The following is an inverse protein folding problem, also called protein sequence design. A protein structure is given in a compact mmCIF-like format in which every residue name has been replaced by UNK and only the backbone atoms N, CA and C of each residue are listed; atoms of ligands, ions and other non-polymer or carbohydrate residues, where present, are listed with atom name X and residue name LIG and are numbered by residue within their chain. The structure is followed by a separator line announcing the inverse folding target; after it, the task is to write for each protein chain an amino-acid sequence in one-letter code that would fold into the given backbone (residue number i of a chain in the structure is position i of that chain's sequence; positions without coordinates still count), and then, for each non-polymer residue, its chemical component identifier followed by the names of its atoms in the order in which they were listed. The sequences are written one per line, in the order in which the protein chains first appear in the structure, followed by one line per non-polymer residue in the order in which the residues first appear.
data_IF_500380272349
#
_entry.id   IF_500380272349
#
_cell.length_a   1.000
_cell.length_b   1.000
_cell.length_c   1.000
_cell.angle_alpha   90.00
_cell.angle_beta   90.00
_cell.angle_gamma   90.00
#
_symmetry.space_group_name_H-M   'P 1'
#
loop_
_entity.id
_entity.type
_entity.pdbx_description
1 polymer ?
#
# COMPACT_ATOMS: atom_id res chain seq x y z
N UNK A 1 40.83 14.78 22.72
CA UNK A 1 40.03 13.42 23.28
C UNK A 1 40.72 12.33 21.84
N UNK A 2 40.33 11.26 22.48
CA UNK A 2 40.84 10.43 20.83
C UNK A 2 39.23 9.91 20.62
N UNK A 3 38.79 9.48 19.10
CA UNK A 3 37.46 9.03 18.93
C UNK A 3 36.89 7.42 19.79
N UNK A 4 37.55 7.49 20.35
CA UNK A 4 37.43 5.89 21.64
C UNK A 4 37.02 6.82 22.91
N UNK A 5 37.74 7.99 23.34
CA UNK A 5 37.02 8.83 24.45
C UNK A 5 35.31 9.36 24.31
N UNK A 6 35.38 9.37 23.07
CA UNK A 6 33.88 9.97 22.32
C UNK A 6 32.76 8.68 22.57
N UNK A 7 33.28 8.27 22.07
CA UNK A 7 32.75 7.07 22.23
C UNK A 7 32.04 6.58 23.70
N UNK A 8 33.35 6.19 24.47
CA UNK A 8 32.93 6.11 25.80
C UNK A 8 31.86 7.07 26.28
N UNK A 9 32.33 7.91 26.39
CA UNK A 9 31.26 9.26 26.97
C UNK A 9 30.14 8.78 26.43
N UNK A 10 29.85 8.64 24.76
CA UNK A 10 28.31 8.54 24.52
C UNK A 10 27.96 7.66 25.17
N UNK A 11 28.53 6.06 24.95
CA UNK A 11 27.69 5.24 25.64
C UNK A 11 27.58 5.32 27.23
N UNK A 12 28.06 6.03 27.71
CA UNK A 12 27.90 5.89 29.45
C UNK A 12 26.93 7.17 29.57
N UNK A 13 27.19 8.15 29.01
CA UNK A 13 25.52 9.09 28.96
C UNK A 13 24.17 8.40 28.09
N UNK A 14 24.18 7.57 27.67
CA UNK A 14 22.84 6.97 26.66
C UNK A 14 22.61 5.52 28.07
N UNK A 15 23.50 5.34 28.82
CA UNK A 15 23.07 4.02 29.44
C UNK A 15 22.84 4.50 30.63
N UNK A 16 23.11 6.24 31.47
CA UNK A 16 22.66 7.07 32.25
C UNK A 16 20.83 7.43 31.95
N UNK A 17 21.01 7.87 30.86
CA UNK A 17 19.35 8.86 30.32
C UNK A 17 18.86 7.34 30.10
N UNK A 18 19.12 5.76 29.78
CA UNK A 18 18.15 5.36 29.23
C UNK A 18 17.83 4.79 30.99
N UNK A 19 18.29 4.62 32.36
CA UNK A 19 17.71 4.23 33.13
C UNK A 19 17.36 5.30 34.16
N UNK A 20 17.13 6.27 33.61
CA UNK A 20 16.66 7.58 34.10
C UNK A 20 15.24 7.45 33.57
N UNK A 21 15.19 7.40 32.30
CA UNK A 21 13.88 7.39 31.48
C UNK A 21 12.89 5.69 31.88
N UNK A 22 13.69 4.81 31.73
CA UNK A 22 12.98 3.95 32.51
C UNK A 22 12.92 3.86 33.86
N UNK A 23 13.04 4.54 34.81
CA UNK A 23 12.56 4.60 35.92
C UNK A 23 11.33 5.29 36.31
N UNK A 24 11.25 6.72 35.28
CA UNK A 24 10.28 7.64 35.09
C UNK A 24 8.68 6.92 34.44
N UNK A 25 9.06 5.68 33.52
CA UNK A 25 8.06 4.81 33.26
C UNK A 25 7.65 4.02 33.93
N UNK A 26 8.46 3.47 34.85
CA UNK A 26 7.98 2.37 35.78
C UNK A 26 7.15 2.90 37.07
N UNK A 27 7.33 4.61 37.42
CA UNK A 27 6.36 5.15 38.40
C UNK A 27 5.69 5.43 37.94
N UNK A 28 5.30 5.66 36.28
CA UNK A 28 4.28 6.32 35.59
C UNK A 28 3.01 5.13 35.26
N UNK A 29 3.95 3.73 34.80
CA UNK A 29 2.86 2.82 34.63
C UNK A 29 2.95 1.85 34.97
N UNK A 30 4.16 1.56 36.19
CA UNK A 30 4.53 0.18 36.88
C UNK A 30 2.79 -0.41 37.36
N UNK A 31 1.70 0.17 37.64
CA UNK A 31 0.60 -0.49 37.97
C UNK A 31 -0.31 -0.90 36.75
N UNK A 32 -0.19 -0.74 35.78
CA UNK A 32 -0.92 -0.81 34.43
C UNK A 32 -1.44 -2.15 34.05
N UNK A 33 -2.62 -2.45 33.71
CA UNK A 33 -3.54 -3.43 33.18
C UNK A 33 -2.40 -4.58 32.59
N UNK A 34 -1.83 -4.38 31.68
CA UNK A 34 -0.98 -5.29 30.33
C UNK A 34 0.43 -5.41 31.15
N UNK A 35 0.49 -5.20 32.11
CA UNK A 35 1.91 -5.28 32.98
C UNK A 35 1.68 -6.30 33.63
N UNK A 36 0.60 -6.82 34.29
CA UNK A 36 -0.01 -7.23 35.47
C UNK A 36 0.34 -8.69 35.14
N UNK A 37 0.25 -9.06 33.72
CA UNK A 37 0.11 -10.83 33.77
C UNK A 37 2.03 -10.80 33.44
N UNK A 38 3.11 -10.33 33.81
CA UNK A 38 4.26 -10.14 33.92
C UNK A 38 4.40 -9.94 34.97
N UNK A 39 4.38 -8.93 35.96
CA UNK A 39 4.46 -8.55 37.76
C UNK A 39 3.23 -9.32 38.55
N UNK A 40 2.74 -10.07 38.30
CA UNK A 40 1.84 -10.61 39.09
C UNK A 40 2.30 -10.55 40.75
N UNK A 41 1.53 -9.69 41.68
CA UNK A 41 1.97 -9.56 42.92
C UNK A 41 3.34 -8.41 43.36
N UNK A 42 3.41 -7.51 42.12
CA UNK A 42 4.34 -6.69 43.26
C UNK A 42 3.48 -4.97 43.53
N UNK A 43 4.10 -5.03 44.48
CA UNK A 43 3.83 -3.63 45.19
C UNK A 43 4.54 -3.03 46.09
N UNK A 44 5.75 -2.92 45.65
CA UNK A 44 6.93 -2.28 45.58
C UNK A 44 7.57 -1.37 44.79
N UNK A 45 8.13 -0.13 44.91
CA UNK A 45 8.54 0.60 43.72
C UNK A 45 9.48 -0.62 42.69
N UNK A 46 9.16 -0.83 41.65
CA UNK A 46 9.47 -1.10 40.29
C UNK A 46 11.00 -1.29 39.95
N UNK A 47 12.17 -1.27 40.33
CA UNK A 47 13.63 -0.92 40.04
C UNK A 47 13.88 -1.49 38.14
N UNK A 48 14.63 -0.83 37.65
CA UNK A 48 14.48 -1.01 36.13
C UNK A 48 15.21 -2.46 35.60
N UNK A 49 16.29 -3.12 36.46
CA UNK A 49 16.45 -4.39 36.53
C UNK A 49 15.17 -5.77 36.53
N UNK A 50 14.77 -5.52 37.73
CA UNK A 50 13.45 -6.30 37.94
C UNK A 50 13.08 -6.11 36.73
N UNK A 51 12.54 -4.81 36.13
CA UNK A 51 11.25 -4.72 35.39
C UNK A 51 12.10 -5.55 33.64
N UNK A 52 13.32 -5.37 33.56
CA UNK A 52 13.99 -5.80 32.28
C UNK A 52 13.89 -7.58 32.60
N UNK A 53 13.84 -7.85 33.60
CA UNK A 53 13.81 -9.54 33.62
C UNK A 53 12.52 -9.99 33.68
N UNK A 54 11.44 -9.67 34.20
CA UNK A 54 9.93 -9.76 34.49
C UNK A 54 9.18 -9.59 32.84
N UNK A 55 9.43 -8.44 32.23
CA UNK A 55 8.95 -7.86 31.14
C UNK A 55 9.76 -8.13 30.01
N UNK A 56 9.02 -9.32 29.13
CA UNK A 56 9.54 -9.04 27.72
C UNK A 56 9.82 -8.11 26.77
N UNK A 57 11.21 -7.12 27.15
CA UNK A 57 11.46 -6.21 26.33
C UNK A 57 12.03 -6.63 25.06
N UNK A 58 11.88 -6.08 23.95
CA UNK A 58 12.56 -6.14 22.72
C UNK A 58 13.72 -5.55 22.36
N UNK A 59 14.76 -6.26 22.17
CA UNK A 59 16.00 -5.44 22.05
C UNK A 59 16.60 -5.40 20.52
N UNK A 60 17.33 -5.18 20.36
CA UNK A 60 18.14 -4.76 19.10
C UNK A 60 18.58 -6.52 18.33
N UNK A 61 18.90 -7.44 19.47
CA UNK A 61 19.43 -8.57 18.75
C UNK A 61 18.07 -9.51 18.36
N UNK A 62 16.82 -9.23 18.64
CA UNK A 62 15.62 -9.41 18.44
C UNK A 62 15.56 -8.63 16.48
N UNK A 63 15.78 -7.90 16.21
CA UNK A 63 15.84 -7.21 14.77
C UNK A 63 17.09 -7.01 13.88
N UNK A 64 18.29 -7.66 14.75
CA UNK A 64 19.36 -7.71 13.80
C UNK A 64 19.17 -8.41 12.54
N UNK A 65 18.70 -9.55 12.12
CA UNK A 65 18.69 -10.08 11.34
C UNK A 65 17.84 -9.20 10.01
N UNK A 66 16.76 -9.05 10.47
CA UNK A 66 15.95 -8.06 9.37
C UNK A 66 16.44 -6.83 9.08
N UNK A 67 16.98 -6.38 10.13
CA UNK A 67 17.98 -5.07 9.74
C UNK A 67 18.64 -5.17 8.15
N UNK A 68 19.68 -6.52 8.65
CA UNK A 68 20.80 -7.02 8.04
C UNK A 68 20.07 -7.24 6.53
N UNK A 69 19.25 -7.86 6.69
CA UNK A 69 18.08 -8.34 5.53
C UNK A 69 17.56 -6.98 4.81
N UNK A 70 17.27 -6.15 5.69
CA UNK A 70 16.88 -4.45 4.78
C UNK A 70 18.35 -3.89 4.10
N UNK A 71 19.33 -3.91 4.69
CA UNK A 71 21.08 -3.53 4.35
C UNK A 71 21.39 -4.65 3.13
N UNK A 72 20.98 -5.78 3.01
CA UNK A 72 21.25 -6.56 2.06
C UNK A 72 20.26 -6.89 0.58
N UNK A 73 19.58 -5.68 0.65
CA UNK A 73 18.61 -5.92 0.09
C UNK A 73 18.74 -5.73 -1.47
N UNK A 74 18.08 -6.54 -2.89
CA UNK A 74 18.34 -6.68 -4.06
C UNK A 74 18.58 -5.42 -5.00
N UNK A 75 19.27 -4.54 -5.59
CA UNK A 75 18.88 -3.65 -6.15
C UNK A 75 17.81 -4.10 -7.77
N UNK A 76 16.92 -3.61 -8.23
CA UNK A 76 16.20 -4.20 -9.00
C UNK A 76 15.01 -5.23 -8.76
N UNK A 77 14.99 -5.65 -7.20
CA UNK A 77 13.98 -6.64 -6.85
C UNK A 77 13.06 -5.60 -5.81
N UNK A 78 11.79 -6.38 -6.11
CA UNK A 78 10.70 -5.81 -5.53
C UNK A 78 10.43 -6.60 -3.94
N UNK A 79 9.79 -6.03 -2.86
CA UNK A 79 9.53 -6.60 -1.49
C UNK A 79 8.85 -6.28 -1.31
N UNK A 80 7.88 -6.76 -0.72
CA UNK A 80 6.16 -6.29 0.46
C UNK A 80 7.23 -5.69 1.59
N UNK A 81 6.45 -4.74 1.92
CA UNK A 81 6.86 -3.46 2.97
C UNK A 81 5.82 -4.29 4.40
N UNK A 82 6.97 -5.03 5.46
CA UNK A 82 6.43 -5.18 6.98
C UNK A 82 7.19 -4.39 7.57
N UNK A 83 5.94 -3.97 8.96
CA UNK A 83 6.70 -3.05 9.87
C UNK A 83 6.41 -3.75 11.03
N UNK A 84 7.18 -3.18 11.95
CA UNK A 84 7.20 -3.10 13.35
C UNK A 84 7.17 -2.04 13.88
N UNK A 85 6.32 -1.01 14.79
CA UNK A 85 6.38 0.11 15.20
C UNK A 85 6.48 -0.49 16.87
N UNK A 86 6.52 1.05 17.51
CA UNK A 86 6.39 1.25 18.95
C UNK A 86 4.97 1.49 19.13
N UNK A 87 3.97 1.72 18.45
CA UNK A 87 2.34 1.95 18.77
C UNK A 87 1.59 0.30 18.54
N UNK A 88 2.54 -0.83 18.75
CA UNK A 88 2.17 -1.99 18.84
C UNK A 88 1.80 -3.09 17.62
N UNK A 89 2.09 -2.26 16.38
CA UNK A 89 2.15 -3.30 14.93
C UNK A 89 3.61 -4.03 15.48
N UNK A 90 3.26 -5.68 15.04
CA UNK A 90 4.26 -6.57 15.19
C UNK A 90 4.13 -7.41 13.77
N UNK A 91 5.05 -7.32 12.91
CA UNK A 91 5.49 -7.70 11.76
C UNK A 91 3.79 -7.48 10.71
N UNK A 92 3.39 -6.33 10.51
CA UNK A 92 2.63 -6.09 10.35
C UNK A 92 3.34 -6.23 8.46
N UNK A 93 2.35 -6.61 7.93
CA UNK A 93 2.44 -6.66 6.05
C UNK A 93 1.35 -4.72 5.80
N UNK A 94 2.29 -3.81 5.38
CA UNK A 94 1.87 -2.74 5.05
C UNK A 94 0.85 -2.97 3.72
N UNK A 95 0.96 -4.44 3.02
CA UNK A 95 0.31 -4.05 1.64
C UNK A 95 1.10 -3.79 0.69
N UNK A 96 1.95 -2.88 0.53
CA UNK A 96 2.28 -2.05 -0.31
C UNK A 96 3.93 -2.82 -1.03
N UNK A 97 4.63 -3.22 -2.07
CA UNK A 97 5.36 -3.34 -3.21
C UNK A 97 6.02 -2.59 -3.15
N UNK A 98 7.74 -2.70 -3.14
CA UNK A 98 8.55 -1.61 -3.28
C UNK A 98 9.59 -2.03 -4.49
N UNK A 99 9.87 -1.36 -5.03
CA UNK A 99 11.76 -1.81 -5.68
C UNK A 99 12.46 -1.11 -4.94
N UNK A 100 13.69 -2.09 -4.88
CA UNK A 100 14.83 -1.15 -4.57
C UNK A 100 16.02 -0.79 -5.59
N UNK A 101 15.53 0.88 -5.77
CA UNK A 101 16.21 1.57 -6.53
C UNK A 101 17.43 1.83 -6.80
N UNK A 102 18.16 2.00 -5.38
CA UNK A 102 20.16 2.06 -5.13
C UNK A 102 19.83 2.18 -3.69
N UNK A 103 20.82 2.48 -2.98
CA UNK A 103 21.37 2.70 -1.39
C UNK A 103 21.49 4.05 -1.12
N UNK A 104 21.71 4.78 -0.32
CA UNK A 104 21.99 5.96 0.78
C UNK A 104 23.06 4.58 1.41
N UNK A 105 24.56 5.18 1.93
CA UNK A 105 25.28 4.07 2.60
C UNK A 105 24.62 3.23 2.77
N UNK A 106 24.06 2.45 4.11
CA UNK A 106 23.59 1.03 4.22
C UNK A 106 21.89 0.92 4.15
N UNK A 107 20.85 2.18 3.91
CA UNK A 107 20.01 2.49 3.67
C UNK A 107 18.76 2.11 2.45
N UNK A 108 18.69 1.37 2.28
CA UNK A 108 17.77 1.06 0.91
C UNK A 108 17.06 2.12 0.07
N UNK A 109 16.82 2.55 -0.76
CA UNK A 109 16.49 3.79 -1.69
C UNK A 109 15.29 2.74 -2.16
N UNK A 110 14.07 3.01 -2.08
CA UNK A 110 12.68 2.42 -2.21
C UNK A 110 11.83 3.09 -3.16
N UNK A 111 11.25 2.61 -4.29
CA UNK A 111 9.96 3.78 -5.53
C UNK A 111 9.20 2.60 -5.21
N UNK A 112 7.99 2.94 -4.91
CA UNK A 112 6.78 2.47 -4.63
C UNK A 112 6.57 1.79 -6.11
N UNK A 113 5.37 0.77 -6.15
CA UNK A 113 5.52 -0.18 -7.18
C UNK A 113 4.53 -0.02 -7.16
N UNK A 114 3.51 -0.83 -6.42
CA UNK A 114 1.66 -0.83 -6.05
C UNK A 114 1.27 -1.44 -5.01
N UNK A 115 0.08 -1.31 -4.77
CA UNK A 115 -0.90 -2.21 -3.63
C UNK A 115 -0.31 -3.79 -3.93
N UNK A 116 -0.35 -4.76 -2.81
CA UNK A 116 -0.30 -6.48 -3.22
C UNK A 116 -1.52 -6.75 -3.09
N UNK A 117 -1.41 -7.45 -4.37
CA UNK A 117 -2.78 -8.17 -4.70
C UNK A 117 -3.51 -8.20 -3.39
N UNK A 118 -5.08 -8.91 -3.42
CA UNK A 118 -5.88 -9.23 -2.08
C UNK A 118 -5.93 -10.22 -1.92
N UNK A 119 -5.43 -11.41 -3.56
CA UNK A 119 -5.50 -12.78 -3.77
C UNK A 119 -4.66 -12.93 -4.42
N UNK A 120 -3.94 -14.11 -4.60
CA UNK A 120 -2.95 -14.94 -5.11
C UNK A 120 -3.79 -15.37 -6.59
N UNK A 121 -5.27 -15.36 -6.72
CA UNK A 121 -6.25 -15.78 -7.98
C UNK A 121 -6.00 -14.27 -8.90
N UNK A 122 -5.83 -13.33 -9.02
CA UNK A 122 -5.75 -11.80 -9.27
C UNK A 122 -5.34 -11.58 -10.41
N UNK A 123 -6.14 -12.03 -11.34
CA UNK A 123 -5.43 -11.81 -12.76
C UNK A 123 -4.79 -10.76 -13.44
N UNK A 124 -5.55 -9.55 -12.75
CA UNK A 124 -5.41 -8.19 -13.26
C UNK A 124 -4.73 -7.19 -12.18
N UNK A 125 -3.69 -6.74 -11.87
CA UNK A 125 -3.23 -6.03 -10.95
C UNK A 125 -3.74 -4.27 -11.47
N UNK A 126 -3.39 -3.53 -10.34
CA UNK A 126 -3.39 -2.10 -10.21
C UNK A 126 -2.22 -1.56 -11.41
N UNK A 127 -1.27 -2.23 -11.07
CA UNK A 127 -0.32 -1.65 -12.10
C UNK A 127 -0.53 -1.76 -13.59
N UNK A 128 -0.86 -3.06 -13.99
CA UNK A 128 -1.27 -3.64 -15.23
C UNK A 128 -2.90 -3.16 -15.84
N UNK A 129 -3.34 -2.31 -14.97
CA UNK A 129 -4.80 -1.42 -15.15
C UNK A 129 -3.98 0.06 -15.35
N UNK A 130 -3.73 0.30 -14.85
CA UNK A 130 -2.23 1.75 -14.86
C UNK A 130 -1.56 1.79 -16.29
N UNK A 131 -0.98 0.90 -16.44
CA UNK A 131 -0.14 0.30 -17.54
C UNK A 131 -1.23 0.56 -18.93
N UNK A 132 -2.42 0.08 -18.78
CA UNK A 132 -3.17 -0.27 -19.93
C UNK A 132 -3.65 1.15 -20.29
N UNK A 133 -4.04 1.53 -19.13
CA UNK A 133 -4.67 3.09 -19.23
C UNK A 133 -3.91 4.52 -20.27
N UNK A 134 -2.30 4.13 -19.52
CA UNK A 134 -1.66 4.96 -20.00
C UNK A 134 -1.53 4.71 -21.57
N UNK A 135 -1.43 3.92 -22.02
CA UNK A 135 -0.99 3.28 -23.30
C UNK A 135 -2.24 3.59 -24.69
N UNK A 136 -3.29 3.36 -23.90
CA UNK A 136 -4.69 4.03 -24.20
C UNK A 136 -5.29 5.30 -24.57
N UNK A 137 -4.92 6.28 -23.56
CA UNK A 137 -5.10 7.75 -22.75
C UNK A 137 -4.39 8.67 -24.93
N UNK A 138 -3.23 8.09 -25.58
CA UNK A 138 -2.99 8.82 -26.09
C UNK A 138 -3.74 8.53 -27.93
N UNK A 139 -4.11 7.43 -27.78
CA UNK A 139 -4.81 6.90 -29.02
C UNK A 139 -6.75 7.64 -28.84
N UNK A 140 -7.13 7.25 -27.64
CA UNK A 140 -8.40 8.07 -26.23
C UNK A 140 -8.11 9.36 -27.37
N UNK A 141 -7.01 10.48 -27.23
CA UNK A 141 -7.18 11.35 -27.17
C UNK A 141 -6.91 12.00 -28.90
N UNK A 142 -6.55 11.13 -29.02
CA UNK A 142 -6.55 11.44 -31.15
C UNK A 142 -7.85 11.37 -31.36
N UNK A 143 -8.69 10.16 -31.04
CA UNK A 143 -9.82 10.15 -31.11
C UNK A 143 -10.89 10.85 -30.70
N UNK A 144 -10.42 11.46 -30.09
CA UNK A 144 -11.40 12.57 -29.23
C UNK A 144 -11.37 13.98 -29.64
N UNK A 145 -9.76 14.33 -29.98
CA UNK A 145 -9.91 15.51 -30.75
C UNK A 145 -10.69 16.20 -32.15
N UNK A 146 -11.79 15.32 -31.92
CA UNK A 146 -12.63 15.93 -33.07
C UNK A 146 -13.87 15.61 -31.95
N UNK A 147 -14.52 16.90 -31.87
CA UNK A 147 -16.01 16.89 -30.72
C UNK A 147 -16.33 15.61 -30.21
N UNK A 148 -16.48 15.91 -28.50
CA UNK A 148 -17.52 14.88 -28.01
C UNK A 148 -19.01 14.23 -28.43
N UNK A 149 -19.33 15.21 -29.08
CA UNK A 149 -20.92 15.19 -29.31
C UNK A 149 -20.77 13.97 -30.85
N UNK A 150 -19.39 13.98 -31.25
CA UNK A 150 -19.45 12.99 -32.65
C UNK A 150 -19.24 11.88 -32.21
N UNK A 151 -19.11 11.40 -30.85
CA UNK A 151 -18.43 9.85 -30.52
C UNK A 151 -19.57 8.97 -31.15
N UNK A 152 -20.72 8.71 -31.66
CA UNK A 152 -21.05 7.75 -31.55
C UNK A 152 -20.64 7.62 -33.63
N UNK A 153 -19.81 8.83 -34.29
CA UNK A 153 -19.91 8.29 -35.66
C UNK A 153 -18.25 7.86 -35.87
N UNK A 154 -17.57 7.30 -34.25
CA UNK A 154 -16.11 6.65 -34.33
C UNK A 154 -15.91 5.88 -33.56
N UNK A 155 -17.38 4.51 -34.12
CA UNK A 155 -17.07 3.45 -34.02
C UNK A 155 -16.01 2.25 -34.09
N UNK A 156 -15.39 2.76 -35.21
CA UNK A 156 -13.98 1.95 -35.67
C UNK A 156 -12.54 2.16 -34.99
N UNK A 157 -12.96 3.30 -34.65
CA UNK A 157 -11.75 4.62 -33.86
C UNK A 157 -11.67 3.81 -32.59
N UNK A 158 -12.86 3.84 -31.53
CA UNK A 158 -13.20 3.57 -30.85
C UNK A 158 -12.62 1.79 -30.32
N UNK A 159 -13.30 1.10 -31.43
CA UNK A 159 -12.93 -0.10 -31.26
C UNK A 159 -11.29 -0.36 -31.30
N UNK A 160 -10.11 0.49 -32.32
CA UNK A 160 -8.94 0.31 -32.45
C UNK A 160 -8.36 0.80 -31.23
N UNK A 161 -8.63 1.33 -30.61
CA UNK A 161 -8.27 2.27 -29.32
C UNK A 161 -8.47 0.75 -27.72
N UNK A 162 -9.57 0.47 -27.86
CA UNK A 162 -10.01 -0.69 -27.50
C UNK A 162 -9.34 -1.81 -27.15
N UNK A 163 -8.82 -2.57 -28.77
CA UNK A 163 -8.32 -3.24 -29.02
C UNK A 163 -6.90 -3.19 -28.10
N UNK A 164 -5.97 -2.28 -28.27
CA UNK A 164 -4.45 -1.53 -28.06
C UNK A 164 -5.12 -1.42 -26.31
N UNK A 165 -5.89 -1.01 -25.71
CA UNK A 165 -6.04 -1.35 -24.06
C UNK A 165 -6.17 -2.68 -23.95
N UNK A 166 -7.06 -3.74 -24.73
CA UNK A 166 -6.71 -5.23 -24.03
C UNK A 166 -5.25 -6.19 -24.07
N UNK A 167 -4.72 -5.61 -25.04
CA UNK A 167 -3.49 -6.00 -25.55
C UNK A 167 -2.68 -6.00 -24.19
N UNK A 168 -2.48 -4.65 -23.87
CA UNK A 168 -2.01 -4.24 -22.77
C UNK A 168 -2.15 -4.65 -21.02
N UNK A 169 -3.71 -5.67 -20.96
CA UNK A 169 -3.85 -5.97 -19.87
C UNK A 169 -2.99 -6.94 -19.19
N UNK A 170 -1.52 -7.72 -20.28
CA UNK A 170 -1.22 -8.00 -19.59
C UNK A 170 -1.18 -9.58 -20.05
N UNK A 171 -0.19 -10.62 -19.86
CA UNK A 171 0.04 -12.11 -20.51
C UNK A 171 -1.44 -12.70 -19.93
N UNK A 172 -1.28 -12.77 -18.22
CA UNK A 172 -2.58 -13.55 -17.69
C UNK A 172 -4.06 -13.20 -18.00
N UNK A 173 -3.82 -12.02 -18.15
CA UNK A 173 -5.57 -12.02 -18.69
C UNK A 173 -5.56 -12.01 -19.86
N UNK A 174 -4.99 -12.22 -20.97
CA UNK A 174 -5.04 -13.17 -22.58
C UNK A 174 -5.17 -14.17 -22.50
N UNK A 175 -4.18 -15.04 -21.58
CA UNK A 175 -4.45 -16.68 -20.93
C UNK A 175 -5.91 -17.06 -21.25
N UNK A 176 -6.14 -15.95 -19.68
CA UNK A 176 -7.71 -16.53 -19.71
C UNK A 176 -8.98 -16.19 -20.23
N UNK A 177 -8.40 -15.16 -20.79
CA UNK A 177 -9.45 -14.77 -22.08
C UNK A 177 -9.44 -15.61 -23.38
N UNK A 178 -8.06 -16.29 -23.75
CA UNK A 178 -8.04 -17.16 -24.92
C UNK A 178 -8.75 -18.82 -24.27
N UNK A 179 -8.75 -18.95 -23.08
CA UNK A 179 -9.08 -20.33 -22.38
C UNK A 179 -10.81 -19.68 -22.08
N UNK A 180 -11.74 -18.72 -22.80
CA UNK A 180 -13.10 -18.96 -22.15
C UNK A 180 -13.57 -18.34 -21.13
N UNK A 181 -12.49 -18.21 -20.09
CA UNK A 181 -12.65 -17.88 -18.55
C UNK A 181 -12.84 -16.35 -18.15
N UNK A 182 -12.66 -15.00 -19.49
CA UNK A 182 -13.03 -13.71 -19.64
C UNK A 182 -13.83 -13.39 -20.14
N UNK A 183 -15.15 -12.74 -20.16
CA UNK A 183 -15.47 -12.28 -21.53
C UNK A 183 -14.88 -11.29 -22.21
N UNK A 184 -15.41 -10.46 -22.84
CA UNK A 184 -15.74 -9.29 -23.85
C UNK A 184 -14.63 -8.16 -22.77
N UNK A 185 -13.64 -7.51 -22.99
CA UNK A 185 -13.73 -5.82 -22.56
C UNK A 185 -14.75 -5.16 -23.15
N UNK A 186 -15.35 -4.69 -21.66
CA UNK A 186 -16.19 -3.53 -21.87
C UNK A 186 -15.48 -2.10 -21.42
N UNK A 187 -16.15 -0.91 -21.97
CA UNK A 187 -15.37 0.01 -22.19
C UNK A 187 -16.54 1.38 -22.12
N UNK A 188 -16.97 1.87 -20.55
CA UNK A 188 -18.11 2.73 -20.47
C UNK A 188 -17.92 3.76 -20.44
N UNK A 189 -18.16 4.79 -21.50
CA UNK A 189 -17.87 6.08 -21.48
C UNK A 189 -18.95 6.94 -20.29
N UNK A 190 -18.85 7.66 -19.58
CA UNK A 190 -19.59 8.31 -18.45
C UNK A 190 -19.67 9.67 -18.51
N UNK A 191 -20.59 10.29 -18.24
CA UNK A 191 -20.87 12.07 -18.33
C UNK A 191 -19.98 12.37 -16.85
N UNK A 192 -19.41 13.61 -17.30
CA UNK A 192 -18.76 14.51 -16.64
C UNK A 192 -19.23 14.64 -15.44
N UNK A 193 -19.24 14.57 -14.42
CA UNK A 193 -19.35 14.55 -12.78
C UNK A 193 -20.20 13.18 -12.25
N UNK A 194 -20.07 12.10 -12.76
CA UNK A 194 -20.53 10.84 -12.73
C UNK A 194 -19.75 10.60 -11.65
N UNK A 195 -18.57 11.05 -11.52
CA UNK A 195 -17.57 9.77 -10.14
C UNK A 195 -17.68 11.11 -8.76
N UNK A 196 -19.17 12.55 -9.15
CA UNK A 196 -18.61 12.66 -7.67
C UNK A 196 -19.67 11.97 -6.57
N UNK A 197 -20.88 11.25 -7.41
CA UNK A 197 -21.65 10.11 -6.39
C UNK A 197 -20.87 9.32 -5.63
N UNK A 198 -19.66 8.86 -6.49
CA UNK A 198 -18.74 7.89 -5.40
C UNK A 198 -18.49 8.48 -4.22
N UNK A 199 -18.21 9.78 -4.32
CA UNK A 199 -17.28 10.84 -3.46
C UNK A 199 -18.13 10.85 -2.32
N UNK A 200 -19.33 11.02 -2.98
CA UNK A 200 -20.67 11.55 -1.86
C UNK A 200 -21.22 10.34 -1.03
N UNK A 201 -20.94 9.34 -1.64
CA UNK A 201 -21.57 7.69 -1.25
C UNK A 201 -20.29 7.63 0.15
N UNK A 202 -18.88 7.66 -0.30
CA UNK A 202 -17.87 7.34 0.14
C UNK A 202 -17.75 8.53 1.82
N UNK A 203 -18.62 10.18 1.08
CA UNK A 203 -18.19 10.52 2.26
C UNK A 203 -19.53 9.89 3.43
N UNK A 204 -20.65 9.84 3.14
CA UNK A 204 -21.92 8.90 3.68
C UNK A 204 -21.70 8.45 4.42
N UNK A 205 -20.93 7.48 3.93
CA UNK A 205 -19.94 5.76 4.69
C UNK A 205 -19.20 6.40 5.68
N UNK A 206 -18.64 7.62 5.89
CA UNK A 206 -17.77 7.96 7.43
C UNK A 206 -16.51 8.33 6.35
N UNK A 207 -16.48 8.44 5.70
CA UNK A 207 -14.59 8.58 4.69
C UNK A 207 -14.56 10.52 5.22
N UNK A 208 -13.64 10.53 5.04
CA UNK A 208 -13.27 11.97 5.73
C UNK A 208 -13.11 12.97 4.47
N UNK A 209 -13.91 13.27 3.60
CA UNK A 209 -13.85 14.39 2.31
C UNK A 209 -12.14 14.67 2.22
N UNK A 210 -11.38 14.96 3.19
CA UNK A 210 -9.74 15.14 2.90
C UNK A 210 -9.20 13.91 2.45
N UNK A 211 -9.67 12.68 2.83
CA UNK A 211 -8.83 11.49 2.67
C UNK A 211 -9.46 10.42 1.55
N UNK A 212 -10.41 11.05 1.00
CA UNK A 212 -11.22 10.22 -0.20
C UNK A 212 -10.25 10.27 -1.82
N UNK A 213 -9.83 9.28 -2.00
CA UNK A 213 -9.15 8.94 -3.19
C UNK A 213 -9.97 7.81 -4.18
N UNK A 214 -10.30 8.19 -5.61
CA UNK A 214 -11.37 7.78 -6.34
C UNK A 214 -10.47 6.26 -6.48
N UNK A 215 -11.19 5.44 -6.56
CA UNK A 215 -10.71 4.04 -6.88
C UNK A 215 -10.22 3.53 -7.76
N UNK A 216 -9.60 2.97 -8.13
CA UNK A 216 -8.83 2.46 -9.11
C UNK A 216 -9.95 1.17 -9.78
N UNK A 217 -10.16 0.39 -8.81
CA UNK A 217 -10.91 -0.52 -8.67
C UNK A 217 -11.97 -1.08 -7.83
N UNK A 218 -13.21 -1.08 -8.64
CA UNK A 218 -14.52 -0.63 -7.60
C UNK A 218 -14.96 -2.79 -7.54
N UNK A 219 -15.26 -3.63 -6.56
CA UNK A 219 -15.41 -5.22 -6.60
C UNK A 219 -16.73 -4.80 -5.43
N UNK A 220 -17.31 -3.79 -5.53
CA UNK A 220 -18.49 -3.39 -4.75
C UNK A 220 -19.71 -3.78 -6.32
N UNK A 221 -20.28 -4.64 -6.23
CA UNK A 221 -21.18 -4.40 -7.33
C UNK A 221 -22.74 -3.53 -7.62
N UNK A 222 -23.10 -3.45 -6.66
CA UNK A 222 -23.89 -1.94 -6.52
C UNK A 222 -22.83 -1.10 -7.00
N UNK A 223 -21.86 -0.35 -6.69
CA UNK A 223 -21.14 0.66 -7.01
C UNK A 223 -21.02 0.43 -8.34
N UNK A 224 -20.57 -0.28 -9.23
CA UNK A 224 -20.13 -0.87 -10.38
C UNK A 224 -21.35 -0.68 -11.43
N UNK A 225 -22.83 -1.05 -10.87
CA UNK A 225 -23.68 -0.82 -11.64
C UNK A 225 -24.09 0.36 -11.75
N UNK A 226 -24.13 1.36 -10.58
CA UNK A 226 -24.67 2.93 -10.26
C UNK A 226 -23.67 3.56 -11.59
N UNK A 227 -22.29 3.37 -11.49
CA UNK A 227 -21.33 3.71 -12.53
C UNK A 227 -21.57 3.26 -14.05
N UNK A 228 -21.79 1.76 -14.47
CA UNK A 228 -22.57 1.79 -15.66
C UNK A 228 -23.95 1.98 -15.82
N UNK A 229 -24.46 2.58 -15.13
CA UNK A 229 -26.06 3.12 -15.48
C UNK A 229 -25.77 4.77 -15.86
N UNK A 230 -24.74 5.24 -15.57
CA UNK A 230 -24.31 6.32 -15.66
C UNK A 230 -23.93 6.55 -17.22
N UNK A 231 -23.63 5.46 -17.73
CA UNK A 231 -22.66 5.41 -19.49
C UNK A 231 -23.90 5.80 -20.46
N UNK A 232 -23.21 6.87 -21.69
CA UNK A 232 -23.83 7.70 -22.35
C UNK A 232 -23.28 6.61 -23.28
N UNK A 233 -22.17 6.01 -23.52
CA UNK A 233 -21.40 5.15 -24.59
C UNK A 233 -20.90 3.77 -24.08
N UNK A 234 -21.13 2.14 -24.79
CA UNK A 234 -21.35 0.97 -24.41
C UNK A 234 -20.40 0.65 -25.48
N UNK A 235 -19.01 0.34 -25.35
CA UNK A 235 -18.29 -0.47 -26.41
C UNK A 235 -17.58 -1.48 -25.95
N UNK A 236 -18.07 -2.85 -26.82
CA UNK A 236 -17.38 -4.10 -26.84
C UNK A 236 -16.17 -4.32 -27.79
N UNK A 237 -15.68 -5.55 -27.43
CA UNK A 237 -14.77 -5.52 -28.58
C UNK A 237 -14.78 -6.80 -29.23
N UNK A 238 -16.34 -7.30 -28.33
CA UNK A 238 -16.24 -9.18 -29.50
C UNK A 238 -17.88 -8.26 -29.91
N UNK A 239 -18.54 -7.70 -30.40
CA UNK A 239 -20.32 -7.41 -30.38
C UNK A 239 -20.32 -6.10 -30.49
#
# INVERSE_FOLDING_TARGET
MTDEEVIQKLEDSTVSANLHQLRSILHHNGGVRYLQPYLPHYDAPLDAATFRHAVPLSCYDDYVDYINQMADAKVGKMYEVVVTTYGGFYYYSLGDLVRIVGFHNSSPLVEFVMRAPKSHSEILTEKDLIFAVENFQPALRTAMGLEIDKVKESSLTLQSCCSSLESSLGALYKVQRDKGHLGPLMIFIIKPGAFDRLSDIAIKNGTPASQYKPPKIIRNREIAGLLESLAVVTVSLDG
#
